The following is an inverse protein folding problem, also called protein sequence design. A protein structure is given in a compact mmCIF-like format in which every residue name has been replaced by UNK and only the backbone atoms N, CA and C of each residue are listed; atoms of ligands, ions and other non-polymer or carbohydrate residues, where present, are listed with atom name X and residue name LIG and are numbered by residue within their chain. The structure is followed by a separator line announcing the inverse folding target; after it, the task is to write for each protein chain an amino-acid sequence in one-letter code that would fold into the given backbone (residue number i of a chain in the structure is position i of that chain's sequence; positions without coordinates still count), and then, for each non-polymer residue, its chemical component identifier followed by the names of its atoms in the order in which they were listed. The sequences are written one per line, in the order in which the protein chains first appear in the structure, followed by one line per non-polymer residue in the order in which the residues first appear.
data_IF_588475587031
#
_entry.id   IF_588475587031
#
_cell.length_a   1.000
_cell.length_b   1.000
_cell.length_c   1.000
_cell.angle_alpha   90.00
_cell.angle_beta   90.00
_cell.angle_gamma   90.00
#
_symmetry.space_group_name_H-M   'P 1'
#
loop_
_entity.id
_entity.type
_entity.pdbx_description
1 polymer ?
#
# COMPACT_ATOMS: atom_id res chain seq x y z
N UNK A 1 10.64 3.74 -69.99
CA UNK A 1 11.76 3.62 -69.22
C UNK A 1 11.35 4.03 -67.85
N UNK A 2 10.80 2.97 -67.23
CA UNK A 2 10.75 3.90 -65.59
C UNK A 2 10.92 2.56 -64.67
N UNK A 3 11.81 2.39 -63.68
CA UNK A 3 12.57 1.61 -63.12
C UNK A 3 11.55 0.66 -61.83
N UNK A 4 11.14 -0.15 -61.60
CA UNK A 4 10.49 -1.15 -60.73
C UNK A 4 11.05 -1.91 -59.60
N UNK A 5 10.78 -1.35 -58.58
CA UNK A 5 10.84 -2.12 -57.45
C UNK A 5 11.24 -1.16 -56.00
N UNK A 6 10.57 -0.84 -55.19
CA UNK A 6 10.18 -0.49 -53.87
C UNK A 6 9.28 -0.13 -53.03
N UNK A 7 8.28 -1.52 -53.65
CA UNK A 7 7.55 -1.61 -52.24
C UNK A 7 8.14 -2.65 -50.66
N UNK A 8 8.64 -1.70 -49.77
CA UNK A 8 8.54 -2.29 -48.71
C UNK A 8 7.58 -1.33 -47.80
N UNK A 9 6.75 -2.39 -48.02
CA UNK A 9 5.73 -2.38 -47.14
C UNK A 9 6.07 -2.89 -45.58
N UNK A 10 6.41 -2.23 -44.82
CA UNK A 10 6.89 -2.42 -44.05
C UNK A 10 5.64 -3.02 -43.26
N UNK A 11 5.33 -4.06 -43.10
CA UNK A 11 3.89 -4.72 -42.20
C UNK A 11 4.78 -4.03 -41.00
N UNK A 12 4.53 -3.17 -40.08
CA UNK A 12 4.63 -2.89 -38.19
C UNK A 12 3.04 -4.24 -38.16
N UNK A 13 3.93 -5.78 -37.79
CA UNK A 13 3.36 -6.48 -36.93
C UNK A 13 3.36 -5.77 -35.69
N UNK A 14 2.35 -4.97 -35.01
CA UNK A 14 1.95 -4.94 -34.15
C UNK A 14 0.96 -5.85 -33.86
N UNK A 15 2.23 -6.65 -33.53
CA UNK A 15 1.66 -8.44 -32.24
C UNK A 15 0.63 -7.72 -31.30
N UNK A 16 -0.65 -7.87 -31.63
CA UNK A 16 -1.59 -8.10 -30.80
C UNK A 16 -1.39 -8.93 -29.90
N UNK A 17 -0.41 -8.71 -29.17
CA UNK A 17 -0.48 -9.51 -28.13
C UNK A 17 -1.88 -9.83 -27.04
N UNK A 18 -2.41 -10.79 -27.22
CA UNK A 18 -3.63 -11.38 -26.70
C UNK A 18 -3.70 -11.23 -25.26
N UNK A 19 -3.83 -10.60 -23.86
CA UNK A 19 -3.70 -10.83 -22.84
C UNK A 19 -4.02 -12.17 -22.47
N UNK A 20 -2.16 -12.56 -21.66
CA UNK A 20 -3.30 -14.01 -20.83
C UNK A 20 -3.77 -13.80 -19.91
N UNK A 21 -4.36 -15.20 -20.01
CA UNK A 21 -5.80 -15.41 -19.74
C UNK A 21 -5.94 -15.08 -17.57
N UNK A 22 -6.45 -15.07 -17.20
CA UNK A 22 -6.05 -14.20 -15.59
C UNK A 22 -6.14 -15.74 -14.90
N UNK A 23 -4.73 -15.08 -14.26
CA UNK A 23 -4.41 -16.48 -12.86
C UNK A 23 -5.27 -16.59 -11.45
N UNK A 24 -6.07 -17.45 -11.33
CA UNK A 24 -6.53 -18.01 -10.35
C UNK A 24 -5.36 -18.07 -8.87
N UNK A 25 -5.38 -17.08 -7.95
CA UNK A 25 -4.63 -17.91 -6.59
C UNK A 25 -5.47 -18.30 -5.28
N UNK A 26 -5.85 -19.34 -5.46
CA UNK A 26 -6.53 -20.00 -3.94
C UNK A 26 -5.72 -19.60 -2.64
N UNK A 27 -5.84 -18.74 -1.64
CA UNK A 27 -5.44 -18.55 -0.48
C UNK A 27 -5.85 -19.30 0.07
N UNK A 28 -5.28 -20.25 1.37
CA UNK A 28 -5.98 -21.33 2.32
C UNK A 28 -5.97 -20.18 4.16
N UNK A 29 -6.53 -20.20 4.58
CA UNK A 29 -6.74 -19.63 5.78
C UNK A 29 -5.50 -19.03 6.49
N UNK A 30 -5.61 -18.18 7.03
CA UNK A 30 -4.73 -17.52 7.45
C UNK A 30 -3.46 -17.30 6.88
N UNK A 31 -3.22 -17.38 5.50
CA UNK A 31 -1.52 -17.20 4.30
C UNK A 31 -2.11 -15.75 3.60
N UNK A 32 -1.29 -15.58 3.37
CA UNK A 32 -1.13 -14.40 1.93
C UNK A 32 -0.24 -14.76 0.99
N UNK A 33 -0.29 -14.05 0.16
CA UNK A 33 -0.38 -13.85 -1.57
C UNK A 33 0.94 -12.40 -1.46
N UNK A 34 2.51 -13.35 -1.43
CA UNK A 34 3.04 -12.11 -1.44
C UNK A 34 3.66 -11.44 -3.18
N UNK A 35 3.47 -10.69 -3.22
CA UNK A 35 4.20 -10.39 -5.00
C UNK A 35 5.19 -9.01 -4.73
N UNK A 36 6.07 -9.03 -6.27
CA UNK A 36 6.53 -7.74 -6.45
C UNK A 36 6.30 -7.48 -7.76
N UNK A 37 6.21 -5.90 -8.20
CA UNK A 37 5.84 -5.64 -9.28
C UNK A 37 6.72 -4.76 -9.86
N UNK A 38 7.69 -4.64 -10.93
CA UNK A 38 8.67 -3.76 -10.84
C UNK A 38 7.96 -2.31 -11.22
N UNK A 39 8.24 -1.26 -11.44
CA UNK A 39 7.84 0.22 -11.53
C UNK A 39 7.43 0.20 -13.46
N UNK A 40 6.40 0.80 -13.56
CA UNK A 40 6.26 0.75 -15.32
C UNK A 40 5.75 -0.39 -16.02
N UNK A 41 5.14 -0.96 -14.63
CA UNK A 41 4.20 -2.50 -14.96
C UNK A 41 2.86 -2.62 -14.15
N UNK A 42 1.84 -2.66 -14.48
CA UNK A 42 0.54 -2.80 -13.53
C UNK A 42 0.43 -4.58 -13.65
N UNK A 43 -0.43 -4.50 -12.50
CA UNK A 43 -1.04 -6.21 -12.26
C UNK A 43 -2.39 -5.61 -11.47
N UNK A 44 -3.47 -5.97 -12.48
CA UNK A 44 -4.60 -5.92 -11.73
C UNK A 44 -4.95 -7.28 -11.01
N UNK A 45 -5.73 -7.11 -9.57
CA UNK A 45 -6.19 -7.91 -8.61
C UNK A 45 -7.45 -8.12 -8.40
N UNK A 46 -8.25 -9.05 -8.74
CA UNK A 46 -9.74 -9.33 -8.56
C UNK A 46 -10.26 -10.15 -7.41
N UNK A 47 -10.46 -9.49 -6.01
CA UNK A 47 -10.94 -11.06 -5.30
C UNK A 47 -12.18 -11.27 -5.35
N UNK A 48 -12.16 -13.06 -6.20
CA UNK A 48 -13.53 -13.90 -6.84
C UNK A 48 -14.43 -13.86 -5.65
N UNK A 49 -15.80 -13.42 -6.07
CA UNK A 49 -16.82 -13.57 -4.90
C UNK A 49 -18.06 -15.14 -5.40
N UNK A 50 -16.65 -15.90 -5.65
CA UNK A 50 -17.14 -17.32 -5.62
C UNK A 50 -18.64 -17.59 -5.79
N UNK A 51 -19.24 -17.74 -7.38
CA UNK A 51 -20.73 -18.05 -7.57
C UNK A 51 -20.65 -19.65 -7.35
N UNK A 52 -19.72 -20.42 -7.21
CA UNK A 52 -19.56 -21.90 -6.87
C UNK A 52 -18.80 -22.27 -6.06
N UNK A 53 -19.88 -22.60 -4.84
CA UNK A 53 -19.39 -23.52 -3.44
C UNK A 53 -20.08 -22.93 -2.60
N UNK A 54 -20.93 -23.19 -1.93
CA UNK A 54 -21.43 -23.17 -0.48
C UNK A 54 -20.62 -23.22 0.54
N UNK A 55 -20.24 -21.97 1.18
CA UNK A 55 -19.43 -21.89 2.60
C UNK A 55 -17.88 -21.31 2.26
N UNK A 56 -17.69 -20.80 1.55
CA UNK A 56 -16.57 -20.10 1.11
C UNK A 56 -15.99 -18.69 1.05
N UNK A 57 -17.22 -17.67 1.59
CA UNK A 57 -16.53 -16.41 1.29
C UNK A 57 -15.68 -16.05 1.92
N UNK A 58 -14.65 -15.61 1.28
CA UNK A 58 -13.12 -15.09 1.74
C UNK A 58 -13.18 -13.57 1.60
N UNK A 59 -12.70 -12.81 2.89
CA UNK A 59 -12.11 -11.59 2.80
C UNK A 59 -11.00 -11.73 2.67
N UNK A 60 -10.32 -10.96 1.85
CA UNK A 60 -9.07 -10.40 1.79
C UNK A 60 -8.58 -9.00 2.63
N UNK A 61 -7.28 -8.85 2.45
CA UNK A 61 -7.04 -7.37 3.24
C UNK A 61 -5.69 -7.27 2.53
N UNK A 62 -5.24 -5.56 2.30
CA UNK A 62 -3.92 -5.20 2.04
C UNK A 62 -3.60 -4.53 3.44
N UNK A 63 -2.58 -5.00 4.18
CA UNK A 63 -2.21 -3.83 5.04
C UNK A 63 -3.63 -3.04 6.31
N UNK A 64 -4.33 -4.44 6.25
CA UNK A 64 -5.82 -3.67 7.63
C UNK A 64 -6.68 -3.42 6.36
N UNK A 65 -6.82 -2.92 5.32
CA UNK A 65 -7.52 -2.58 4.90
C UNK A 65 -8.10 -3.69 3.83
N UNK A 66 -9.53 -3.89 4.02
CA UNK A 66 -9.98 -4.82 3.08
C UNK A 66 -10.92 -4.67 1.77
N UNK A 67 -10.37 -5.40 0.87
CA UNK A 67 -10.59 -5.87 -0.52
C UNK A 67 -11.96 -6.04 -0.73
N UNK A 68 -12.76 -5.16 -1.40
CA UNK A 68 -14.31 -5.11 -1.77
C UNK A 68 -14.12 -6.81 -2.76
N UNK A 69 -14.75 -7.31 -2.57
CA UNK A 69 -15.16 -8.44 -3.46
C UNK A 69 -15.86 -8.00 -5.14
N UNK A 70 -15.15 -8.32 -6.03
CA UNK A 70 -15.36 -7.93 -7.45
C UNK A 70 -15.25 -6.73 -7.82
N UNK A 71 -14.80 -5.98 -6.72
CA UNK A 71 -13.77 -4.69 -7.13
C UNK A 71 -12.31 -5.03 -8.06
N UNK A 72 -12.03 -4.40 -9.00
CA UNK A 72 -10.38 -4.52 -9.75
C UNK A 72 -9.91 -3.86 -8.36
N UNK A 73 -8.67 -3.91 -8.39
CA UNK A 73 -7.26 -2.97 -7.57
C UNK A 73 -5.88 -3.20 -8.65
N UNK A 74 -5.50 -2.33 -8.75
CA UNK A 74 -4.32 -2.13 -10.23
C UNK A 74 -3.12 -1.36 -9.13
N UNK A 75 -2.08 -2.26 -9.00
CA UNK A 75 -1.07 -2.33 -8.13
C UNK A 75 0.35 -1.95 -9.38
N UNK A 76 1.31 -1.36 -8.83
CA UNK A 76 2.38 -1.18 -9.63
C UNK A 76 3.57 -0.05 -8.66
N UNK A 77 4.82 -0.90 -9.65
CA UNK A 77 6.09 -0.23 -8.32
C UNK A 77 6.12 -1.04 -7.19
N UNK A 78 5.86 -1.89 -6.38
CA UNK A 78 5.33 -2.15 -5.19
C UNK A 78 5.60 -3.83 -5.08
N UNK A 79 5.76 -3.57 -3.83
CA UNK A 79 6.23 -5.19 -2.87
C UNK A 79 5.01 -5.35 -1.59
N UNK A 80 4.39 -6.11 -1.81
CA UNK A 80 2.97 -6.24 -1.00
C UNK A 80 2.56 -7.58 -0.67
N UNK A 81 1.65 -7.95 0.12
CA UNK A 81 0.97 -8.91 0.60
C UNK A 81 0.20 -8.93 0.86
N UNK A 82 -1.38 -10.00 0.24
CA UNK A 82 -2.63 -9.76 0.51
C UNK A 82 -2.86 -10.67 1.49
N UNK A 83 -3.33 -10.87 2.41
CA UNK A 83 -4.00 -11.68 3.33
C UNK A 83 -5.01 -12.07 4.11
N UNK A 84 -5.28 -13.25 4.02
CA UNK A 84 -6.82 -13.64 4.15
C UNK A 84 -6.85 -14.51 5.52
N UNK A 85 -7.95 -14.16 6.40
CA UNK A 85 -8.16 -14.55 7.57
C UNK A 85 -8.81 -16.00 7.55
N UNK A 86 -9.70 -16.01 6.50
CA UNK A 86 -10.70 -17.17 6.56
C UNK A 86 -10.29 -18.17 5.35
N UNK A 87 -9.63 -17.43 4.19
CA UNK A 87 -9.21 -18.35 2.97
C UNK A 87 -10.27 -17.61 1.78
N UNK A 88 -9.50 -17.28 0.87
CA UNK A 88 -10.09 -16.79 0.00
C UNK A 88 -9.23 -16.56 -2.01
N UNK A 89 -10.22 -16.73 -2.81
CA UNK A 89 -9.54 -16.48 -3.67
C UNK A 89 -9.10 -15.46 -4.53
N UNK A 90 -8.11 -15.29 -5.31
CA UNK A 90 -7.59 -14.13 -6.15
C UNK A 90 -7.74 -14.20 -7.61
N UNK A 91 -8.36 -13.09 -8.23
CA UNK A 91 -7.93 -13.33 -9.99
C UNK A 91 -7.19 -12.48 -9.99
N UNK A 92 -5.89 -12.75 -11.10
CA UNK A 92 -4.91 -12.13 -11.05
C UNK A 92 -4.69 -11.51 -12.34
N UNK A 93 -4.58 -10.76 -12.87
CA UNK A 93 -3.97 -10.27 -14.64
C UNK A 93 -3.07 -9.09 -14.77
N UNK A 94 -2.99 -9.20 -15.93
CA UNK A 94 -1.64 -8.06 -16.34
C UNK A 94 -2.81 -6.52 -16.80
N UNK A 95 -2.43 -5.78 -16.21
CA UNK A 95 -2.74 -4.03 -16.62
C UNK A 95 -2.27 -3.63 -17.54
N UNK A 96 -2.43 -2.88 -18.05
CA UNK A 96 -1.83 -2.12 -19.37
C UNK A 96 -0.08 -1.12 -18.77
N UNK A 97 0.38 -1.52 -19.56
CA UNK A 97 2.15 -0.83 -19.03
C UNK A 97 1.69 0.96 -19.25
N UNK A 98 2.84 1.56 -18.02
CA UNK A 98 2.43 2.70 -17.84
C UNK A 98 3.61 3.77 -18.46
N UNK A 99 3.11 4.44 -19.34
CA UNK A 99 4.24 5.34 -20.02
C UNK A 99 4.49 6.26 -18.84
N UNK A 100 5.87 5.80 -18.55
CA UNK A 100 6.46 6.76 -17.80
C UNK A 100 7.14 8.37 -18.45
N UNK A 101 6.79 9.53 -18.30
CA UNK A 101 6.49 10.07 -18.88
C UNK A 101 7.79 10.44 -19.47
N UNK A 102 7.76 10.84 -20.99
CA UNK A 102 8.54 11.50 -22.09
C UNK A 102 9.88 11.53 -22.47
N UNK A 103 10.54 10.49 -21.92
CA UNK A 103 11.66 9.50 -22.39
C UNK A 103 10.72 7.95 -22.52
N UNK A 104 10.85 7.61 -23.75
CA UNK A 104 10.30 6.33 -24.38
C UNK A 104 11.53 5.14 -23.96
N UNK A 105 11.23 5.10 -22.60
CA UNK A 105 11.86 3.99 -22.16
C UNK A 105 10.62 2.67 -22.38
N UNK A 106 10.65 1.82 -22.91
CA UNK A 106 10.58 0.30 -23.09
C UNK A 106 10.04 -0.16 -21.39
N UNK A 107 8.91 0.15 -21.21
CA UNK A 107 8.40 -0.71 -19.56
C UNK A 107 9.38 -1.98 -19.58
N UNK A 108 9.66 -2.41 -18.68
CA UNK A 108 10.75 -3.61 -18.16
C UNK A 108 10.00 -4.96 -19.06
N UNK A 109 10.69 -5.84 -19.13
CA UNK A 109 9.54 -7.14 -19.92
C UNK A 109 9.18 -7.71 -18.64
N UNK A 110 7.54 -7.87 -18.68
CA UNK A 110 7.28 -8.71 -17.60
C UNK A 110 7.71 -9.88 -16.69
N UNK A 111 7.73 -10.04 -15.37
CA UNK A 111 8.10 -11.22 -15.18
C UNK A 111 7.41 -12.30 -15.58
N UNK A 112 7.76 -13.43 -14.80
CA UNK A 112 7.51 -14.83 -15.18
C UNK A 112 5.87 -15.27 -14.53
N UNK A 113 5.64 -14.30 -13.38
CA UNK A 113 4.80 -14.62 -12.22
C UNK A 113 3.51 -14.14 -13.52
N UNK A 114 2.57 -14.36 -12.42
CA UNK A 114 1.09 -14.02 -12.42
C UNK A 114 0.98 -12.48 -12.80
N UNK A 115 0.12 -11.85 -14.28
CA UNK A 115 -0.10 -10.73 -14.58
C UNK A 115 1.15 -9.99 -15.09
N UNK A 116 2.82 -11.06 -14.79
CA UNK A 116 3.73 -10.02 -15.19
C UNK A 116 4.67 -9.47 -13.98
N UNK A 117 4.52 -10.09 -12.73
CA UNK A 117 5.08 -10.24 -11.25
C UNK A 117 5.80 -10.68 -11.54
N UNK A 118 7.34 -9.96 -10.63
CA UNK A 118 8.98 -10.33 -10.95
C UNK A 118 8.50 -11.26 -9.74
N UNK A 119 8.25 -11.73 -8.41
CA UNK A 119 8.48 -12.44 -7.63
C UNK A 119 7.09 -12.31 -7.01
N UNK A 120 5.92 -13.89 -7.00
CA UNK A 120 4.90 -14.08 -6.20
C UNK A 120 4.82 -15.47 -5.56
N UNK A 121 4.43 -15.36 -4.58
CA UNK A 121 4.53 -16.88 -3.68
C UNK A 121 3.28 -16.71 -3.01
N UNK A 122 2.91 -17.84 -2.28
CA UNK A 122 2.10 -17.86 -1.27
C UNK A 122 2.85 -18.28 0.28
N UNK A 123 2.45 -17.55 1.04
CA UNK A 123 2.99 -17.96 2.60
C UNK A 123 2.16 -17.86 3.67
N UNK A 124 2.19 -19.16 4.09
CA UNK A 124 1.41 -19.79 5.18
C UNK A 124 1.70 -19.31 6.95
N UNK A 125 3.27 -19.34 7.08
CA UNK A 125 3.57 -18.42 7.87
C UNK A 125 3.82 -16.93 8.61
N UNK A 126 2.63 -16.60 8.92
CA UNK A 126 2.45 -14.49 8.63
C UNK A 126 2.39 -14.21 10.23
N UNK A 127 3.15 -13.44 10.89
CA UNK A 127 3.22 -12.44 12.10
C UNK A 127 1.77 -11.70 12.85
N UNK A 128 0.29 -12.11 11.65
CA UNK A 128 -0.56 -11.80 11.58
C UNK A 128 -1.64 -11.46 13.26
N UNK A 129 -1.60 -12.58 13.63
CA UNK A 129 -1.87 -13.19 15.02
C UNK A 129 -1.12 -12.24 15.70
N UNK A 130 -0.20 -11.81 15.82
CA UNK A 130 0.53 -10.85 16.98
C UNK A 130 0.26 -9.60 16.53
N UNK A 131 -0.25 -9.16 15.09
CA UNK A 131 -0.64 -7.87 14.98
C UNK A 131 -1.68 -7.47 14.98
N UNK A 132 -2.77 -7.89 15.43
CA UNK A 132 -4.33 -8.10 15.76
C UNK A 132 -4.24 -8.59 17.30
N UNK A 133 -3.88 -9.24 18.25
CA UNK A 133 -3.00 -8.73 19.44
C UNK A 133 -2.77 -7.87 19.71
N UNK A 134 -1.88 -6.99 19.28
CA UNK A 134 -1.15 -5.51 19.55
C UNK A 134 -2.46 -4.64 19.40
N UNK A 135 -3.62 -4.87 18.54
CA UNK A 135 -4.50 -3.83 18.31
C UNK A 135 -5.60 -4.02 19.49
N UNK A 136 -5.57 -5.40 19.69
CA UNK A 136 -6.88 -5.58 20.74
C UNK A 136 -6.01 -4.94 21.94
N UNK A 137 -5.11 -5.29 22.47
CA UNK A 137 -4.47 -4.83 24.01
C UNK A 137 -4.08 -3.17 23.34
N UNK A 138 -4.13 -2.60 22.33
CA UNK A 138 -4.29 -1.33 22.19
C UNK A 138 -5.43 -0.67 22.49
N UNK A 139 -6.97 -1.20 21.91
CA UNK A 139 -8.25 -0.89 21.70
C UNK A 139 -8.74 -0.96 23.14
N UNK A 140 -7.86 -2.22 24.05
CA UNK A 140 -8.40 -2.09 25.36
C UNK A 140 -7.82 -0.68 26.10
N UNK A 141 -6.73 -0.26 25.95
CA UNK A 141 -6.34 0.77 26.52
C UNK A 141 -6.87 2.31 26.33
N UNK A 142 -7.22 2.23 24.80
CA UNK A 142 -8.22 3.61 24.41
C UNK A 142 -9.69 3.61 24.86
N UNK A 143 -9.68 2.14 25.13
CA UNK A 143 -11.34 2.74 26.20
C UNK A 143 -10.84 3.22 27.38
N UNK A 144 -9.77 2.36 28.31
CA UNK A 144 -9.72 2.72 30.21
C UNK A 144 -9.33 4.34 29.90
N UNK A 145 -8.18 5.07 28.61
CA UNK A 145 -8.27 6.19 28.64
C UNK A 145 -9.29 7.12 28.65
N UNK A 146 -10.11 6.58 27.70
CA UNK A 146 -11.63 7.11 27.07
C UNK A 146 -12.48 7.37 28.46
N UNK A 147 -12.59 6.23 29.28
CA UNK A 147 -13.36 5.90 30.48
C UNK A 147 -12.67 7.16 31.57
N UNK A 148 -11.32 7.67 31.34
CA UNK A 148 -10.68 7.69 32.78
C UNK A 148 -10.35 9.21 32.34
N UNK A 149 -11.09 9.86 30.84
CA UNK A 149 -10.48 11.27 30.46
C UNK A 149 -8.97 11.51 30.07
N UNK A 150 -8.64 10.45 29.56
CA UNK A 150 -6.89 10.59 29.21
C UNK A 150 -7.41 10.59 27.79
N UNK A 151 -5.89 10.70 27.48
CA UNK A 151 -5.41 10.39 25.77
C UNK A 151 -5.17 9.04 25.95
N UNK A 152 -5.42 9.08 24.63
CA UNK A 152 -5.54 6.98 24.35
C UNK A 152 -3.47 7.23 23.90
N UNK A 153 -3.42 5.79 23.76
CA UNK A 153 -1.83 5.63 23.45
C UNK A 153 -1.05 6.10 22.68
N UNK A 154 0.13 6.45 23.03
CA UNK A 154 1.12 6.61 22.02
C UNK A 154 2.04 5.46 21.95
N UNK A 155 2.32 5.52 20.49
CA UNK A 155 3.09 3.87 20.18
C UNK A 155 4.20 4.02 19.65
N UNK A 156 5.20 3.88 19.89
CA UNK A 156 6.46 4.00 18.91
C UNK A 156 7.24 2.73 18.39
N UNK A 157 7.15 2.64 16.98
CA UNK A 157 7.75 1.38 16.29
C UNK A 157 9.32 1.25 16.19
N UNK A 158 10.17 0.47 16.65
CA UNK A 158 10.84 0.74 16.26
C UNK A 158 11.74 -0.75 15.93
N UNK A 159 12.53 -0.96 15.09
CA UNK A 159 13.62 -2.24 14.28
C UNK A 159 14.42 -1.81 13.55
N UNK A 160 15.20 -2.73 13.01
CA UNK A 160 16.21 -2.56 11.99
C UNK A 160 15.24 -2.05 10.75
N UNK A 161 16.55 -1.35 9.75
CA UNK A 161 16.16 -1.26 8.51
C UNK A 161 14.92 -2.54 7.53
N UNK A 162 14.35 -2.32 6.81
CA UNK A 162 13.69 -3.86 6.61
C UNK A 162 13.14 -4.76 7.42
N UNK A 163 12.54 -4.24 8.58
CA UNK A 163 11.83 -5.04 9.59
C UNK A 163 10.29 -4.91 9.40
N UNK A 164 9.88 -4.24 8.77
CA UNK A 164 8.25 -3.90 8.52
C UNK A 164 7.38 -3.04 9.39
N UNK A 165 8.20 -2.44 9.56
CA UNK A 165 7.67 -0.83 10.43
C UNK A 165 6.28 -0.63 10.14
N UNK A 166 6.92 -0.18 8.70
CA UNK A 166 5.90 0.26 7.69
C UNK A 166 4.54 -0.28 7.55
N UNK A 167 4.83 -1.52 7.05
CA UNK A 167 3.64 -2.39 7.07
C UNK A 167 3.01 -2.48 8.68
N UNK A 168 3.52 -3.03 9.55
CA UNK A 168 2.73 -3.19 10.81
C UNK A 168 2.11 -1.66 11.22
N UNK A 169 2.63 -0.34 11.06
CA UNK A 169 2.26 0.97 11.26
C UNK A 169 0.77 0.94 10.46
N UNK A 170 0.87 0.27 9.01
CA UNK A 170 -0.37 0.51 8.25
C UNK A 170 -1.76 -0.34 8.33
N UNK A 171 -0.98 -1.98 9.04
CA UNK A 171 -2.08 -2.93 9.59
C UNK A 171 -2.63 -2.12 11.08
N UNK A 172 -2.40 -1.53 12.08
CA UNK A 172 -2.40 -0.76 13.06
C UNK A 172 -3.63 0.45 12.76
N UNK A 173 -3.00 0.67 11.85
CA UNK A 173 -3.91 2.38 11.38
C UNK A 173 -5.31 1.75 10.70
N UNK A 174 -4.99 0.66 9.77
CA UNK A 174 -6.39 0.40 9.28
C UNK A 174 -7.34 -0.18 10.16
N UNK A 175 -7.04 -1.49 11.05
CA UNK A 175 -7.22 -1.96 11.97
C UNK A 175 -8.15 -0.86 13.09
N UNK A 176 -7.83 0.41 13.54
CA UNK A 176 -8.28 1.63 14.28
C UNK A 176 -9.33 1.63 13.16
N UNK A 177 -9.19 2.60 12.08
CA UNK A 177 -10.27 3.27 11.18
C UNK A 177 -11.26 1.89 11.30
N UNK A 178 -10.62 0.79 10.97
CA UNK A 178 -12.00 -0.05 10.75
C UNK A 178 -13.16 0.01 11.98
N UNK A 179 -12.03 0.26 13.26
CA UNK A 179 -12.93 0.30 14.61
C UNK A 179 -13.75 1.96 14.93
N UNK A 180 -13.57 2.50 13.91
CA UNK A 180 -14.04 3.68 13.96
C UNK A 180 -13.21 4.83 14.67
N UNK A 181 -11.79 4.22 14.85
CA UNK A 181 -11.11 5.28 15.85
C UNK A 181 -10.30 6.30 14.63
N UNK A 182 -9.58 7.76 15.33
CA UNK A 182 -8.85 8.07 14.28
C UNK A 182 -7.20 8.68 15.11
N UNK A 183 -6.67 7.08 14.31
CA UNK A 183 -5.18 7.10 14.56
C UNK A 183 -4.48 8.65 14.18
N UNK A 184 -3.84 9.03 14.73
CA UNK A 184 -2.51 10.02 14.35
C UNK A 184 -1.23 9.12 13.96
N UNK A 185 -0.91 9.32 12.48
CA UNK A 185 0.37 8.23 12.05
C UNK A 185 1.45 9.29 12.03
N UNK A 186 2.82 9.27 12.61
CA UNK A 186 3.90 10.09 12.68
C UNK A 186 4.75 9.22 12.11
N UNK A 187 5.37 10.12 10.48
CA UNK A 187 6.28 9.39 10.14
C UNK A 187 7.80 10.03 10.66
N UNK A 188 8.98 9.20 11.51
CA UNK A 188 9.83 10.48 11.82
C UNK A 188 11.11 9.88 10.59
N UNK A 189 10.77 9.09 9.62
CA UNK A 189 11.53 8.49 8.69
C UNK A 189 12.02 9.51 7.24
N UNK A 190 12.47 10.24 7.54
CA UNK A 190 12.54 11.42 6.38
C UNK A 190 12.99 10.59 4.91
N UNK A 191 13.59 8.95 4.69
CA UNK A 191 13.50 8.86 3.95
C UNK A 191 11.93 8.19 2.75
N UNK A 192 11.24 8.25 3.69
CA UNK A 192 10.05 7.29 3.20
C UNK A 192 9.38 8.66 3.33
N UNK A 193 8.44 9.11 1.72
CA UNK A 193 7.71 9.63 0.75
C UNK A 193 5.92 9.27 1.66
N UNK A 194 5.67 9.52 3.15
CA UNK A 194 4.44 9.59 3.65
C UNK A 194 3.66 10.75 3.27
N UNK A 195 2.84 10.88 1.90
CA UNK A 195 2.09 11.71 2.00
C UNK A 195 1.97 13.13 1.53
N UNK A 196 3.89 12.94 1.66
CA UNK A 196 4.91 14.07 1.22
C UNK A 196 6.05 13.32 0.27
N UNK A 197 6.89 14.73 -0.12
CA UNK A 197 7.90 14.38 -0.81
C UNK A 197 9.12 13.35 0.25
N UNK A 198 9.63 12.87 -0.36
CA UNK A 198 10.92 12.30 0.67
C UNK A 198 11.99 13.40 1.10
N UNK A 199 12.44 13.28 2.52
CA UNK A 199 13.42 14.42 3.01
C UNK A 199 12.40 15.43 4.26
N UNK A 200 10.88 14.87 4.31
CA UNK A 200 10.12 15.17 4.99
C UNK A 200 9.85 14.36 5.93
N UNK A 201 9.17 15.27 7.44
CA UNK A 201 8.68 14.64 8.79
C UNK A 201 7.52 14.82 8.71
N UNK A 202 6.25 13.82 8.78
CA UNK A 202 4.87 13.81 8.46
C UNK A 202 4.21 13.65 10.13
N UNK A 203 2.82 14.12 9.95
CA UNK A 203 1.69 13.69 10.79
C UNK A 203 0.68 13.88 10.34
N UNK A 204 -0.38 12.80 10.77
CA UNK A 204 -1.59 12.48 9.23
C UNK A 204 -2.16 11.92 10.62
N UNK A 205 -3.58 12.60 10.74
CA UNK A 205 -4.89 11.89 11.67
C UNK A 205 -5.35 11.15 10.16
N UNK A 206 -5.39 9.83 10.38
CA UNK A 206 -6.70 9.04 9.38
C UNK A 206 -7.82 8.47 9.78
N UNK A 207 -8.97 9.85 9.33
CA UNK A 207 -10.41 8.74 9.34
C UNK A 207 -10.77 8.39 8.65
N UNK A 208 -10.57 8.14 7.67
CA UNK A 208 -10.78 6.97 6.33
C UNK A 208 -10.07 5.97 6.47
N UNK A 209 -10.47 4.90 5.50
CA UNK A 209 -9.53 3.99 5.12
C UNK A 209 -8.43 4.27 4.57
N UNK A 210 -6.95 3.70 4.72
CA UNK A 210 -5.96 3.45 3.82
C UNK A 210 -6.55 3.41 2.53
N UNK A 211 -5.61 3.72 1.70
CA UNK A 211 -6.12 3.46 -0.10
C UNK A 211 -5.32 2.03 -0.42
N UNK A 212 -5.79 0.94 -0.90
CA UNK A 212 -5.11 -0.05 -1.14
C UNK A 212 -4.19 0.74 -3.03
N UNK A 213 -4.32 0.98 -3.25
CA UNK A 213 -3.53 1.13 -4.61
C UNK A 213 -2.40 1.87 -4.09
N UNK A 214 -2.81 3.24 -3.80
CA UNK A 214 -2.12 4.45 -3.27
C UNK A 214 -1.08 4.28 -2.05
N UNK A 215 -1.58 3.32 -1.22
CA UNK A 215 -0.99 3.13 0.38
C UNK A 215 -2.05 3.84 1.47
N UNK A 216 -0.71 4.61 1.87
CA UNK A 216 -0.87 5.85 2.70
C UNK A 216 -2.23 6.63 1.74
N UNK A 217 -2.65 6.83 0.78
CA UNK A 217 -3.30 7.58 0.27
C UNK A 217 -2.96 9.13 -0.39
N UNK A 218 -3.37 9.60 -0.91
CA UNK A 218 -3.43 11.07 -1.74
C UNK A 218 -3.64 12.14 -0.63
N UNK A 219 -3.01 13.14 -0.89
CA UNK A 219 -3.10 15.11 -0.13
C UNK A 219 -4.00 15.30 -0.99
N UNK A 220 -4.62 16.57 -0.36
CA UNK A 220 -5.60 16.93 -0.73
C UNK A 220 -5.58 17.51 -2.45
N UNK A 221 -6.44 17.48 -3.13
CA UNK A 221 -6.51 17.63 -4.48
C UNK A 221 -7.98 18.36 -4.88
N UNK A 222 -7.98 19.26 -5.63
CA UNK A 222 -9.13 20.03 -6.14
C UNK A 222 -10.08 19.31 -6.43
N UNK A 223 -10.48 18.07 -6.48
CA UNK A 223 -11.11 17.47 -7.72
C UNK A 223 -12.17 16.55 -6.56
N UNK A 224 -12.71 15.63 -7.12
CA UNK A 224 -13.90 14.23 -6.78
C UNK A 224 -12.33 13.32 -6.67
N UNK A 225 -12.49 12.74 -5.31
CA UNK A 225 -11.58 11.56 -4.84
C UNK A 225 -12.00 10.49 -4.95
N UNK A 226 -12.55 9.18 -4.81
CA UNK A 226 -13.36 7.78 -4.63
C UNK A 226 -13.00 7.39 -2.85
N UNK A 227 -11.65 8.25 -3.09
CA UNK A 227 -11.14 8.15 -1.36
C UNK A 227 -11.15 9.17 -0.66
N UNK A 228 -11.38 9.29 0.78
CA UNK A 228 -11.18 10.59 1.26
C UNK A 228 -9.79 11.03 1.26
N UNK A 229 -9.19 12.19 0.87
CA UNK A 229 -7.54 12.73 0.73
C UNK A 229 -7.48 13.07 2.41
N UNK A 230 -6.10 13.09 2.90
CA UNK A 230 -5.54 12.64 3.99
C UNK A 230 -5.30 14.45 4.12
N UNK A 231 -5.27 14.93 5.37
CA UNK A 231 -4.76 16.44 5.95
C UNK A 231 -2.58 16.35 6.10
N UNK A 232 -2.06 15.73 5.58
CA UNK A 232 -0.27 15.47 6.23
C UNK A 232 -0.18 17.34 6.98
N UNK A 233 0.16 17.37 8.10
CA UNK A 233 1.61 18.02 8.87
C UNK A 233 2.87 17.87 8.60
N UNK A 234 3.13 19.10 7.74
CA UNK A 234 4.88 18.17 6.64
C UNK A 234 5.75 18.98 7.13
N UNK A 235 6.85 18.54 8.00
CA UNK A 235 7.51 19.43 7.88
C UNK A 235 9.30 18.73 6.99
N UNK A 236 9.65 19.93 6.34
CA UNK A 236 11.05 19.99 5.72
C UNK A 236 12.27 19.82 6.07
N UNK A 237 12.65 18.13 6.53
CA UNK A 237 14.08 17.89 7.19
C UNK A 237 15.19 18.24 6.97
N UNK A 238 15.27 18.33 4.93
CA UNK A 238 16.41 18.09 4.56
C UNK A 238 17.37 17.71 4.12
N UNK A 239 17.47 17.03 5.06
CA UNK A 239 18.72 15.85 5.16
C UNK A 239 18.25 14.07 4.82
N UNK A 240 18.87 13.62 4.04
CA UNK A 240 18.76 12.19 3.77
C UNK A 240 18.95 10.99 5.51
N UNK A 241 19.36 11.45 5.83
CA UNK A 241 19.34 10.25 7.60
C UNK A 241 19.68 11.64 8.81
N UNK A 242 18.36 11.03 9.65
CA UNK A 242 18.88 11.94 10.62
C UNK A 242 20.27 12.11 11.34
N UNK A 243 20.85 11.53 11.42
CA UNK A 243 22.55 11.08 11.69
C UNK A 243 23.23 12.16 11.11
N UNK A 244 23.37 12.60 9.80
CA UNK A 244 23.56 13.89 9.40
C UNK A 244 23.79 15.13 9.55
N UNK A 245 22.27 15.48 10.52
CA UNK A 245 22.44 16.40 11.28
C UNK A 245 23.10 16.56 12.75
N UNK A 246 24.32 17.10 12.42
CA UNK A 246 25.53 17.50 13.80
C UNK A 246 24.50 18.58 14.08
N UNK A 247 23.40 18.26 15.38
CA UNK A 247 22.70 18.45 16.15
C UNK A 247 21.68 19.58 15.53
N UNK A 248 20.72 19.29 14.49
CA UNK A 248 19.55 20.09 13.84
C UNK A 248 18.25 18.48 14.48
N UNK A 249 18.97 17.66 14.70
CA UNK A 249 17.32 16.61 14.70
C UNK A 249 17.05 16.49 16.18
N UNK A 250 17.79 17.42 17.15
CA UNK A 250 16.95 17.57 18.30
C UNK A 250 15.83 18.90 18.57
N UNK A 251 16.10 19.66 17.06
CA UNK A 251 15.67 20.54 17.17
C UNK A 251 14.20 20.51 16.20
N UNK A 252 14.17 19.45 15.33
CA UNK A 252 13.07 19.01 14.58
C UNK A 252 12.22 17.69 15.03
N UNK A 253 12.65 17.34 16.49
CA UNK A 253 11.90 16.51 17.26
C UNK A 253 11.12 17.31 18.78
N UNK A 254 11.92 18.37 18.94
CA UNK A 254 11.26 19.27 20.03
C UNK A 254 10.01 20.13 19.74
N UNK A 255 9.47 19.87 18.71
CA UNK A 255 8.04 20.59 18.65
C UNK A 255 6.96 19.55 18.65
N UNK A 256 7.57 18.17 17.98
CA UNK A 256 6.49 16.83 18.03
C UNK A 256 5.22 16.77 19.22
N UNK A 257 5.89 17.16 20.48
CA UNK A 257 4.89 17.58 21.51
C UNK A 257 4.29 18.53 21.16
N UNK A 258 4.31 19.15 21.10
CA UNK A 258 4.02 20.87 21.27
C UNK A 258 2.65 21.00 19.83
N UNK A 259 2.75 20.31 19.01
CA UNK A 259 1.61 20.21 17.81
C UNK A 259 0.69 19.75 18.56
N UNK A 260 0.46 18.60 19.30
CA UNK A 260 -0.78 17.78 19.77
C UNK A 260 -1.39 18.17 20.86
N UNK A 261 -0.95 19.16 21.64
CA UNK A 261 -2.01 19.86 22.72
C UNK A 261 -2.54 20.98 22.43
N UNK A 262 -3.12 21.40 21.20
CA UNK A 262 -3.95 21.85 20.75
C UNK A 262 -5.69 20.95 20.67
N UNK A 263 -6.27 21.88 20.85
CA UNK A 263 -7.75 21.18 21.20
C UNK A 263 -8.50 20.99 19.84
N UNK A 264 -8.35 19.90 19.12
CA UNK A 264 -9.04 19.47 17.59
C UNK A 264 -10.73 18.78 18.43
#
# INVERSE_FOLDING_TARGET
MSLPGLELTQASAEALSTPAPPVQHSLPRGSEWRFEIAFGRTVRVKPDRGEILQLLAGTAELFGTELAASQTYTFSGTKAAIYTWHGCTLEVSAGDPISIGGLGSVPPPPGSGSGGCQVEYVAEETPMAEYVNIHGALETMREEAKASGREGPRVLILGAEDAGKTSLAKILTGYATKRGRQPVVVNLDPSEGMLSVPGSLTATAFQSMIDVEEGWGSSPMSGPSPIPVKLPLVYFYGLPSPLDAEGQSQRSLSWAPNAFTAPW
#
